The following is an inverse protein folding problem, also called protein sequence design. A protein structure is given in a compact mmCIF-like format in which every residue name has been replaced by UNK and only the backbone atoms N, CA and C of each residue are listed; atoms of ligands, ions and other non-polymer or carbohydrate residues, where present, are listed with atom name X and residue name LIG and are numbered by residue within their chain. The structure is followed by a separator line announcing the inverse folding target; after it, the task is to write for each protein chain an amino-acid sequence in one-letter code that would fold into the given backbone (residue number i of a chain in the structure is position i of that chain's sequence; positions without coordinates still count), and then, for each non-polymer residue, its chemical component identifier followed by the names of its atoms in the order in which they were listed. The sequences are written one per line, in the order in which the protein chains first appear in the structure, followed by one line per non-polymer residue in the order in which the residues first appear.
data_IF_654169504231
#
_entry.id   IF_654169504231
#
_cell.length_a   1.000
_cell.length_b   1.000
_cell.length_c   1.000
_cell.angle_alpha   90.00
_cell.angle_beta   90.00
_cell.angle_gamma   90.00
#
_symmetry.space_group_name_H-M   'P 1'
#
loop_
_entity.id
_entity.type
_entity.pdbx_description
1 polymer ?
#
# COMPACT_ATOMS: atom_id res chain seq x y z
N UNK A 1 13.02 10.31 3.76
CA UNK A 1 12.54 10.45 4.71
C UNK A 1 11.26 11.01 4.94
N UNK A 2 10.87 12.47 5.05
CA UNK A 2 9.64 13.30 5.20
C UNK A 2 8.61 12.93 3.74
N UNK A 3 9.19 12.70 2.48
CA UNK A 3 8.58 12.31 0.91
C UNK A 3 8.10 10.73 0.90
N UNK A 4 8.97 10.05 2.27
CA UNK A 4 8.31 8.52 1.73
C UNK A 4 6.90 8.22 3.07
N UNK A 5 6.92 9.27 3.94
CA UNK A 5 5.66 9.58 5.02
C UNK A 5 4.10 9.73 4.03
N UNK A 6 4.77 11.14 2.80
CA UNK A 6 3.83 11.67 2.67
C UNK A 6 2.82 10.04 1.48
N UNK A 7 3.83 9.89 0.51
CA UNK A 7 3.67 8.68 -0.05
C UNK A 7 2.85 7.24 0.73
N UNK A 8 3.20 7.22 2.16
CA UNK A 8 2.84 5.85 2.51
C UNK A 8 1.14 6.40 3.76
N UNK A 9 1.48 7.32 3.61
CA UNK A 9 0.02 8.14 3.94
C UNK A 9 -1.02 8.31 2.54
N UNK A 10 -0.39 8.40 1.54
CA UNK A 10 -1.72 8.29 0.16
C UNK A 10 -2.16 7.10 0.17
N UNK A 11 -1.25 6.44 -0.14
CA UNK A 11 -1.01 4.48 0.08
C UNK A 11 -2.15 4.35 0.95
N UNK A 12 -2.67 4.74 2.00
CA UNK A 12 -3.07 4.11 3.43
C UNK A 12 -4.38 5.04 3.21
N UNK A 13 -4.50 6.20 2.58
CA UNK A 13 -6.05 7.00 2.35
C UNK A 13 -6.43 6.38 1.27
N UNK A 14 -5.88 5.79 0.13
CA UNK A 14 -6.59 5.26 -0.87
C UNK A 14 -6.74 4.06 -0.40
N UNK A 15 -6.19 2.65 -0.04
CA UNK A 15 -6.64 1.32 0.80
C UNK A 15 -7.85 2.03 1.11
N UNK A 16 -7.80 2.55 2.42
CA UNK A 16 -9.55 2.98 2.99
C UNK A 16 -10.64 2.95 2.14
N UNK A 17 -10.35 3.77 1.11
CA UNK A 17 -11.77 4.22 0.11
C UNK A 17 -12.00 2.92 -0.68
N UNK A 18 -11.21 1.51 -0.43
CA UNK A 18 -11.98 0.17 -1.07
C UNK A 18 -11.19 -0.14 -2.29
N UNK A 19 -10.60 -0.07 -2.97
CA UNK A 19 -9.74 -0.94 -3.85
C UNK A 19 -10.31 -1.95 -4.49
N UNK A 20 -10.15 -2.97 -5.49
CA UNK A 20 -10.97 -4.14 -5.46
C UNK A 20 -9.09 -4.90 -6.14
N UNK A 21 -8.40 -3.96 -6.99
CA UNK A 21 -7.26 -4.67 -7.48
C UNK A 21 -6.40 -3.64 -7.83
N UNK A 22 -5.15 -3.67 -8.15
CA UNK A 22 -4.00 -2.97 -7.85
C UNK A 22 -2.82 -3.64 -9.23
N UNK A 23 -2.65 -3.37 -10.01
CA UNK A 23 -1.62 -3.79 -10.80
C UNK A 23 -0.50 -3.08 -10.91
N UNK A 24 0.53 -3.64 -10.71
CA UNK A 24 2.23 -2.76 -10.56
C UNK A 24 2.70 -3.99 -11.75
N UNK A 25 3.62 -2.65 -12.55
CA UNK A 25 5.05 -3.11 -13.40
C UNK A 25 5.91 -3.24 -12.68
N UNK A 26 6.59 -4.06 -12.59
CA UNK A 26 7.94 -3.77 -11.89
C UNK A 26 8.99 -3.60 -12.43
N UNK A 27 8.90 -3.18 -13.80
CA UNK A 27 9.82 -2.46 -14.20
C UNK A 27 9.40 -1.20 -14.64
N UNK A 28 8.78 -0.77 -13.90
CA UNK A 28 7.98 1.10 -13.66
C UNK A 28 9.19 1.13 -12.43
N UNK A 29 9.81 2.04 -12.40
CA UNK A 29 10.01 2.81 -10.65
C UNK A 29 8.89 3.41 -9.76
N UNK A 30 8.24 3.90 -10.29
CA UNK A 30 7.15 4.56 -9.10
C UNK A 30 6.30 2.84 -8.92
N UNK A 31 6.13 2.10 -9.26
CA UNK A 31 5.44 1.03 -8.92
C UNK A 31 6.17 -0.06 -8.23
N UNK A 32 7.81 -0.27 -8.48
CA UNK A 32 8.63 -0.18 -7.73
C UNK A 32 8.53 0.12 -6.06
N UNK A 33 8.69 1.47 -6.27
CA UNK A 33 8.81 2.05 -5.27
C UNK A 33 7.21 1.85 -4.39
N UNK A 34 6.05 1.94 -5.00
CA UNK A 34 4.77 1.36 -4.20
C UNK A 34 5.04 0.22 -3.89
N UNK A 35 5.75 -0.72 -4.55
CA UNK A 35 5.70 -2.18 -3.83
C UNK A 35 6.61 -2.27 -2.41
N UNK A 36 7.34 -1.53 -2.82
CA UNK A 36 8.46 -1.76 -1.43
C UNK A 36 7.69 -1.50 -0.38
N UNK A 37 6.69 -0.18 -0.44
CA UNK A 37 6.04 0.62 0.83
C UNK A 37 4.93 -0.60 1.21
N UNK A 38 3.97 -0.60 0.60
CA UNK A 38 3.08 -1.58 0.51
C UNK A 38 3.86 -2.91 1.16
N UNK A 39 4.96 -3.73 0.52
CA UNK A 39 5.17 -5.14 1.86
C UNK A 39 5.58 -4.73 3.00
N UNK A 40 6.24 -3.32 2.76
CA UNK A 40 6.35 -2.61 4.54
C UNK A 40 5.84 -2.52 5.48
N UNK A 41 4.17 -2.30 5.30
CA UNK A 41 3.28 -1.80 5.81
C UNK A 41 2.44 -3.24 5.83
N UNK A 42 2.88 -4.13 5.01
CA UNK A 42 1.95 -5.46 5.44
C UNK A 42 3.04 -6.25 6.18
N UNK A 43 4.47 -6.25 6.56
CA UNK A 43 5.21 -6.78 7.66
C UNK A 43 4.52 -5.88 9.08
N UNK A 44 4.61 -4.64 8.89
CA UNK A 44 3.96 -3.81 9.91
C UNK A 44 2.44 -4.49 10.59
N UNK A 45 1.87 -4.99 9.61
CA UNK A 45 0.53 -5.88 9.98
C UNK A 45 -0.99 -4.30 9.94
N UNK A 46 -0.46 -3.42 8.83
CA UNK A 46 -1.12 -2.12 9.05
C UNK A 46 -2.13 -2.70 7.45
N UNK A 47 -1.87 -2.78 7.07
CA UNK A 47 -2.41 -3.78 5.61
C UNK A 47 -2.43 -4.97 5.23
N UNK A 48 -3.67 -5.92 4.71
CA UNK A 48 -3.56 -6.91 3.95
C UNK A 48 -3.97 -7.29 2.65
N UNK A 49 -3.16 -7.99 1.71
CA UNK A 49 -3.78 -8.09 0.36
C UNK A 49 -3.10 -9.39 0.46
N UNK A 50 -3.54 -9.82 -0.66
CA UNK A 50 -3.28 -11.11 -1.59
C UNK A 50 -2.90 -10.53 -2.63
N UNK A 51 -0.75 -11.38 -2.76
CA UNK A 51 -0.39 -11.31 -4.45
C UNK A 51 -0.93 -12.39 -5.32
N UNK A 52 -0.73 -12.19 -6.14
CA UNK A 52 -1.16 -13.16 -7.86
C UNK A 52 -0.13 -12.46 -8.52
N UNK A 53 1.11 -13.41 -8.91
CA UNK A 53 2.03 -13.09 -10.16
C UNK A 53 1.57 -13.59 -11.20
N UNK A 54 1.84 -13.04 -12.48
CA UNK A 54 1.25 -13.79 -13.74
C UNK A 54 2.95 -13.55 -14.24
N UNK A 55 3.12 -15.02 -15.04
CA UNK A 55 4.28 -15.81 -15.25
C UNK A 55 4.69 -15.30 -17.00
N UNK A 56 3.90 -15.05 -17.26
CA UNK A 56 3.78 -14.64 -18.82
C UNK A 56 4.18 -12.94 -19.03
N UNK A 57 3.88 -11.95 -17.98
CA UNK A 57 4.18 -10.87 -18.51
C UNK A 57 4.63 -10.03 -16.89
N UNK A 58 5.93 -9.55 -16.35
CA UNK A 58 6.22 -8.90 -15.40
C UNK A 58 4.84 -8.59 -14.76
N UNK A 59 4.07 -9.18 -14.15
CA UNK A 59 2.94 -8.34 -13.12
C UNK A 59 2.86 -8.96 -12.25
N UNK A 60 2.59 -8.06 -11.41
CA UNK A 60 1.68 -8.01 -9.82
C UNK A 60 0.35 -7.40 -9.63
N UNK A 61 -0.15 -8.50 -9.22
CA UNK A 61 -1.55 -8.30 -8.93
C UNK A 61 -1.65 -8.03 -7.68
N UNK A 62 -2.08 -7.17 -6.75
CA UNK A 62 -2.43 -6.72 -5.23
C UNK A 62 -4.05 -6.65 -5.51
N UNK A 63 -4.77 -8.10 -5.03
CA UNK A 63 -5.65 -8.43 -4.89
C UNK A 63 -6.27 -7.95 -3.04
N UNK A 64 -7.68 -7.62 -3.34
CA UNK A 64 -8.42 -7.35 -1.90
C UNK A 64 -7.58 -6.41 -0.73
N UNK A 65 -6.64 -5.52 -1.37
CA UNK A 65 -5.89 -4.79 -0.41
C UNK A 65 -6.85 -4.05 0.44
N UNK A 66 -6.66 -3.95 2.07
CA UNK A 66 -7.67 -3.17 2.56
C UNK A 66 -6.51 -3.21 3.78
N UNK A 67 -7.34 -2.11 4.76
CA UNK A 67 -6.46 -1.62 5.92
C UNK A 67 -6.77 -2.61 7.14
N UNK A 68 -5.29 -3.19 7.82
CA UNK A 68 -6.12 -3.75 9.39
C UNK A 68 -6.43 -2.68 10.46
N UNK A 69 -7.33 -3.48 11.69
CA UNK A 69 -7.39 -2.50 12.03
C UNK A 69 -6.34 -1.76 13.23
N UNK A 70 -4.83 -2.05 12.89
CA UNK A 70 -4.29 -1.39 13.32
C UNK A 70 -3.68 -0.30 12.46
N UNK A 71 -3.85 -0.44 10.88
CA UNK A 71 -4.22 0.55 9.92
C UNK A 71 -4.99 1.61 10.22
N UNK A 72 -5.80 0.99 10.68
CA UNK A 72 -7.11 2.30 10.56
C UNK A 72 -6.29 3.11 11.27
N UNK A 73 -6.11 2.43 13.03
CA UNK A 73 -6.26 3.70 13.95
C UNK A 73 -4.06 4.30 13.75
N UNK A 74 -3.34 3.55 13.14
CA UNK A 74 -2.34 4.20 12.71
C UNK A 74 -2.19 5.29 11.65
N UNK A 75 -3.54 5.32 10.52
CA UNK A 75 -3.83 6.49 9.47
C UNK A 75 -4.76 7.64 10.34
N UNK A 76 -5.70 7.41 11.48
CA UNK A 76 -6.17 8.43 12.17
C UNK A 76 -5.04 9.49 12.99
N UNK A 77 -3.80 8.90 13.36
CA UNK A 77 -3.07 8.86 14.22
C UNK A 77 -2.42 10.12 13.79
N UNK A 78 -2.19 9.32 12.37
CA UNK A 78 -0.75 10.71 11.32
C UNK A 78 -1.93 11.51 11.05
N UNK A 79 -3.11 11.49 10.54
CA UNK A 79 -4.00 12.29 10.20
C UNK A 79 -4.25 13.20 11.18
N UNK A 80 -4.72 13.54 12.30
CA UNK A 80 -4.67 14.34 13.63
C UNK A 80 -3.28 15.47 14.04
N UNK A 81 -2.06 14.61 13.56
CA UNK A 81 -0.70 15.07 13.54
C UNK A 81 -0.55 16.40 12.77
N UNK A 82 -1.11 16.58 12.00
CA UNK A 82 -1.18 17.89 10.83
C UNK A 82 -1.95 19.15 11.19
N UNK A 83 -2.93 19.18 12.26
CA UNK A 83 -3.37 20.11 12.88
C UNK A 83 -2.70 20.78 13.90
#
# INVERSE_FOLDING_TARGET
MRRDMELVRTILIDLSKGRNTIELNPLDRKDELYDYHIEILRQANLIYYKNRFEDRIPRIYIDEPRLTWKGNNYLDNISDSNI
#
